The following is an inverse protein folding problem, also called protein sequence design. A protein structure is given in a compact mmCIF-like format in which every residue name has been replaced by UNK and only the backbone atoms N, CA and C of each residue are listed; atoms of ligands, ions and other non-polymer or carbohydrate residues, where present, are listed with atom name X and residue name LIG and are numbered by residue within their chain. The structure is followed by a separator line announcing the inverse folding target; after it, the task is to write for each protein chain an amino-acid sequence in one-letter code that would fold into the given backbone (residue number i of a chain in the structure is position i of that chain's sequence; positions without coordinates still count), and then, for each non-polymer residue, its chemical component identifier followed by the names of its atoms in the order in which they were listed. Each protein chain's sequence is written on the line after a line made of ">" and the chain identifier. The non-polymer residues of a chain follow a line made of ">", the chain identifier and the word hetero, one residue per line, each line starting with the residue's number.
data_IF_228144544879
#
_entry.id   IF_228144544879
#
_cell.length_a   1.000
_cell.length_b   1.000
_cell.length_c   1.000
_cell.angle_alpha   90.00
_cell.angle_beta   90.00
_cell.angle_gamma   90.00
#
_symmetry.space_group_name_H-M   'P 1'
#
loop_
_entity.id
_entity.type
_entity.pdbx_description
1 polymer ?
#
# COMPACT_ATOMS: atom_id res chain seq x y z
N UNK A 1 -4.71 -10.01 -17.30
CA UNK A 1 -4.23 -8.55 -17.46
C UNK A 1 -3.33 -8.09 -18.30
N UNK A 2 -3.53 -6.62 -18.71
CA UNK A 2 -2.92 -6.48 -20.11
C UNK A 2 -2.46 -5.27 -19.65
N UNK A 3 -1.21 -5.13 -19.75
CA UNK A 3 -0.52 -3.57 -19.54
C UNK A 3 -0.88 -2.83 -20.98
N UNK A 4 -1.34 -1.62 -20.71
CA UNK A 4 -1.19 -0.50 -22.12
C UNK A 4 -0.62 -0.07 -22.65
N UNK A 5 -0.13 0.28 -23.85
CA UNK A 5 0.66 0.91 -24.65
C UNK A 5 1.26 2.25 -23.78
N UNK A 6 0.55 2.99 -23.21
CA UNK A 6 0.74 4.27 -22.37
C UNK A 6 1.52 4.18 -21.33
N UNK A 7 1.08 3.29 -20.11
CA UNK A 7 1.57 2.47 -19.29
C UNK A 7 2.77 1.78 -19.48
N UNK A 8 2.87 1.66 -20.57
CA UNK A 8 3.97 0.65 -20.75
C UNK A 8 5.42 1.73 -20.94
N UNK A 9 5.06 2.48 -21.84
CA UNK A 9 5.77 3.87 -22.54
C UNK A 9 6.53 4.49 -20.85
N UNK A 10 5.42 4.84 -20.36
CA UNK A 10 5.39 6.05 -18.99
C UNK A 10 6.37 4.89 -18.40
N UNK A 11 6.01 4.01 -17.68
CA UNK A 11 6.97 2.52 -17.22
C UNK A 11 8.39 3.13 -17.61
N UNK A 12 8.43 2.70 -18.85
CA UNK A 12 10.10 2.57 -19.05
C UNK A 12 10.71 4.09 -19.34
N UNK A 13 10.18 4.85 -19.74
CA UNK A 13 10.90 6.15 -19.68
C UNK A 13 11.07 6.56 -18.29
N UNK A 14 10.55 6.27 -16.96
CA UNK A 14 10.22 6.87 -15.31
C UNK A 14 11.00 5.82 -14.87
N UNK A 15 11.42 4.86 -15.07
CA UNK A 15 11.97 4.08 -14.25
C UNK A 15 11.53 3.83 -12.97
N UNK A 16 10.02 3.31 -12.69
CA UNK A 16 10.16 3.48 -11.18
C UNK A 16 10.66 1.99 -10.90
N UNK A 17 10.81 2.20 -9.49
CA UNK A 17 11.24 1.02 -8.81
C UNK A 17 9.74 -0.32 -8.35
N UNK A 18 9.72 -0.85 -9.16
CA UNK A 18 8.36 -2.01 -9.46
C UNK A 18 9.21 -3.41 -9.34
N UNK A 19 9.28 -4.31 -8.23
CA UNK A 19 9.74 -5.53 -7.91
C UNK A 19 8.66 -6.56 -8.59
N UNK A 20 9.10 -7.74 -8.85
CA UNK A 20 8.33 -9.45 -8.84
C UNK A 20 9.07 -10.08 -8.35
N UNK A 21 8.54 -10.96 -7.10
CA UNK A 21 9.01 -12.00 -6.23
C UNK A 21 9.00 -13.22 -6.88
N UNK A 22 9.96 -14.13 -7.66
CA UNK A 22 9.97 -15.15 -8.36
C UNK A 22 9.54 -16.56 -7.37
N UNK A 23 8.24 -16.77 -7.82
CA UNK A 23 7.66 -17.94 -7.60
C UNK A 23 6.94 -19.04 -8.27
N UNK A 24 8.14 -19.50 -9.59
CA UNK A 24 7.22 -20.17 -10.87
C UNK A 24 7.43 -21.53 -10.08
N UNK A 25 6.33 -22.36 -10.58
CA UNK A 25 5.54 -23.52 -10.16
C UNK A 25 6.60 -24.81 -11.53
N UNK A 26 7.13 -24.22 -12.57
CA UNK A 26 7.68 -24.65 -13.51
C UNK A 26 8.99 -23.36 -13.99
N UNK A 27 9.83 -24.42 -14.34
CA UNK A 27 11.07 -24.34 -14.35
C UNK A 27 11.53 -23.03 -15.92
N UNK A 28 11.22 -21.78 -15.79
CA UNK A 28 11.22 -20.93 -16.81
C UNK A 28 12.41 -19.77 -17.09
N UNK A 29 12.67 -20.33 -18.24
CA UNK A 29 14.28 -19.67 -19.14
C UNK A 29 14.01 -18.03 -19.09
N UNK A 30 14.66 -17.71 -18.45
CA UNK A 30 15.13 -16.14 -18.96
C UNK A 30 16.25 -15.78 -19.76
N UNK A 31 15.79 -15.47 -20.69
CA UNK A 31 16.64 -14.74 -21.93
C UNK A 31 17.31 -13.46 -21.87
N UNK A 32 18.22 -13.78 -22.89
CA UNK A 32 19.13 -12.58 -22.85
C UNK A 32 18.63 -11.49 -23.51
N UNK A 33 17.65 -11.99 -24.93
CA UNK A 33 16.76 -10.85 -25.36
C UNK A 33 15.40 -11.62 -26.24
N UNK A 34 14.82 -10.52 -26.86
CA UNK A 34 13.23 -11.26 -26.90
C UNK A 34 13.04 -12.16 -28.17
N UNK A 35 14.05 -12.47 -28.59
CA UNK A 35 14.74 -13.05 -29.97
C UNK A 35 14.60 -14.99 -29.25
N UNK A 36 14.70 -14.89 -27.58
CA UNK A 36 14.86 -16.63 -26.91
C UNK A 36 16.12 -17.43 -27.40
N UNK A 37 16.88 -16.64 -28.04
CA UNK A 37 18.61 -17.20 -28.47
C UNK A 37 18.73 -17.75 -27.40
N UNK A 38 19.35 -17.17 -25.99
CA UNK A 38 20.46 -17.22 -25.27
C UNK A 38 19.51 -17.28 -23.84
N UNK A 39 19.57 -18.13 -23.24
CA UNK A 39 18.92 -18.45 -21.86
C UNK A 39 20.09 -18.04 -21.05
N UNK A 40 20.05 -16.89 -20.38
CA UNK A 40 20.91 -16.14 -19.12
C UNK A 40 20.56 -16.97 -18.01
N UNK A 41 19.92 -17.44 -17.46
CA UNK A 41 18.95 -18.33 -15.74
C UNK A 41 17.63 -18.42 -16.38
N UNK A 42 17.91 -19.23 -15.28
CA UNK A 42 16.56 -20.32 -15.23
C UNK A 42 15.47 -19.71 -13.82
N UNK A 43 14.56 -19.97 -13.50
CA UNK A 43 13.74 -19.35 -12.34
C UNK A 43 13.76 -20.30 -10.86
N UNK A 44 14.21 -21.65 -11.38
CA UNK A 44 14.57 -22.37 -10.91
C UNK A 44 16.00 -21.78 -9.62
N UNK A 45 16.79 -21.03 -10.08
CA UNK A 45 18.26 -20.83 -9.48
C UNK A 45 18.29 -19.24 -9.16
N UNK A 46 16.67 -19.08 -8.83
CA UNK A 46 16.28 -17.35 -8.53
C UNK A 46 15.16 -17.65 -7.88
N UNK A 47 13.91 -18.56 -7.11
CA UNK A 47 13.13 -19.25 -6.40
C UNK A 47 13.17 -18.19 -5.42
N UNK A 48 12.12 -17.24 -4.77
CA UNK A 48 11.76 -16.99 -3.82
C UNK A 48 12.91 -15.76 -3.56
N UNK A 49 13.62 -15.30 -4.99
CA UNK A 49 14.19 -13.71 -5.00
C UNK A 49 13.51 -12.41 -5.40
N UNK A 50 13.67 -11.72 -4.50
CA UNK A 50 12.71 -10.19 -5.13
C UNK A 50 13.76 -9.54 -6.69
N UNK A 51 13.32 -9.55 -7.97
CA UNK A 51 13.91 -8.57 -8.96
C UNK A 51 13.57 -7.68 -9.15
N UNK A 52 14.03 -6.59 -9.17
CA UNK A 52 13.91 -5.08 -10.15
C UNK A 52 13.46 -5.44 -11.52
N UNK A 53 12.03 -4.94 -11.53
CA UNK A 53 11.62 -4.53 -13.15
C UNK A 53 12.35 -3.63 -14.17
N UNK A 54 12.70 -3.59 -14.89
CA UNK A 54 13.05 -2.60 -15.34
C UNK A 54 12.82 -1.87 -16.54
N UNK A 55 11.71 -3.03 -17.23
CA UNK A 55 11.11 -2.66 -18.80
C UNK A 55 10.35 -3.62 -18.54
N UNK A 56 9.18 -2.91 -19.13
CA UNK A 56 7.70 -3.59 -19.49
C UNK A 56 7.48 -3.92 -21.13
N UNK A 57 7.05 -4.77 -21.17
CA UNK A 57 6.98 -5.67 -22.75
C UNK A 57 5.83 -5.56 -23.14
N UNK A 58 5.49 -5.74 -24.36
CA UNK A 58 4.35 -6.31 -24.79
C UNK A 58 4.29 -8.00 -24.19
N UNK A 59 2.63 -8.21 -23.92
CA UNK A 59 2.43 -9.91 -23.69
C UNK A 59 2.51 -9.98 -22.32
N UNK A 60 2.73 -9.62 -21.64
CA UNK A 60 3.32 -9.36 -20.17
C UNK A 60 4.22 -10.24 -20.00
N UNK A 61 5.75 -9.72 -21.06
CA UNK A 61 6.98 -9.88 -21.04
C UNK A 61 7.24 -8.88 -20.11
N UNK A 62 8.50 -9.25 -19.27
CA UNK A 62 9.31 -8.54 -17.89
C UNK A 62 10.78 -8.60 -18.03
N UNK A 63 11.54 -7.59 -18.60
CA UNK A 63 12.44 -7.67 -18.12
C UNK A 63 13.22 -7.06 -16.82
N UNK A 64 13.40 -7.82 -16.42
CA UNK A 64 14.38 -7.82 -15.17
C UNK A 64 16.18 -7.47 -14.39
N UNK A 65 16.58 -7.21 -13.88
CA UNK A 65 17.63 -7.28 -13.24
C UNK A 65 18.30 -8.90 -12.15
N UNK A 66 18.90 -9.76 -12.80
CA UNK A 66 19.42 -10.32 -11.86
C UNK A 66 19.70 -10.42 -10.99
N UNK A 67 20.34 -11.40 -10.17
CA UNK A 67 21.37 -10.81 -8.91
C UNK A 67 22.84 -10.65 -9.48
N UNK A 68 23.21 -11.31 -10.51
CA UNK A 68 24.52 -11.13 -11.22
C UNK A 68 24.65 -9.95 -11.45
N UNK A 69 23.43 -8.75 -12.05
CA UNK A 69 23.69 -7.95 -12.73
C UNK A 69 23.14 -7.59 -14.01
N UNK A 70 23.22 -9.01 -14.53
CA UNK A 70 22.54 -9.21 -16.28
C UNK A 70 21.17 -8.90 -16.51
N UNK A 71 20.73 -8.58 -16.82
CA UNK A 71 19.19 -8.43 -17.48
C UNK A 71 18.80 -9.89 -18.33
N UNK A 72 17.55 -9.79 -18.06
CA UNK A 72 17.09 -10.79 -18.64
C UNK A 72 15.58 -10.70 -18.75
N UNK A 73 14.67 -11.13 -20.03
CA UNK A 73 13.28 -11.63 -20.45
C UNK A 73 12.77 -12.57 -20.09
N UNK A 74 11.71 -12.28 -19.19
CA UNK A 74 10.93 -13.89 -18.45
C UNK A 74 9.26 -13.18 -19.17
N UNK A 75 8.51 -13.88 -18.85
CA UNK A 75 7.30 -14.10 -18.84
C UNK A 75 6.84 -14.61 -17.28
N UNK A 76 6.48 -14.09 -16.38
CA UNK A 76 6.00 -15.32 -14.95
C UNK A 76 4.94 -15.80 -14.93
N UNK A 77 4.74 -16.95 -14.34
CA UNK A 77 2.95 -17.37 -14.45
C UNK A 77 2.22 -17.94 -12.86
N UNK A 78 3.46 -17.24 -12.13
CA UNK A 78 2.97 -17.80 -10.37
C UNK A 78 3.85 -16.65 -10.14
N UNK A 79 4.58 -15.81 -10.35
CA UNK A 79 5.11 -15.21 -9.95
C UNK A 79 4.66 -13.78 -8.86
N UNK A 80 4.62 -13.23 -7.69
CA UNK A 80 4.16 -11.80 -7.43
C UNK A 80 4.65 -10.55 -7.79
N UNK A 81 3.38 -9.65 -8.21
CA UNK A 81 4.41 -8.39 -9.30
C UNK A 81 3.82 -7.64 -7.91
N UNK A 82 4.94 -6.80 -7.48
CA UNK A 82 5.12 -6.50 -6.02
C UNK A 82 5.65 -4.20 -6.68
N UNK A 83 3.76 -3.53 -6.21
CA UNK A 83 3.84 -2.22 -6.61
C UNK A 83 3.97 -1.53 -5.29
N UNK A 84 5.25 -0.45 -5.34
CA UNK A 84 5.17 0.59 -4.38
C UNK A 84 3.82 1.07 -3.91
N UNK A 85 3.35 1.82 -3.00
CA UNK A 85 2.40 3.02 -2.92
C UNK A 85 2.58 3.81 -1.66
N UNK A 86 2.20 5.37 -1.78
CA UNK A 86 1.78 6.14 -1.08
C UNK A 86 1.02 5.04 0.77
N UNK A 87 2.61 5.12 1.85
CA UNK A 87 1.84 4.37 3.30
C UNK A 87 0.68 4.99 3.42
N UNK A 88 -0.70 3.95 4.19
CA UNK A 88 -1.85 4.55 4.52
C UNK A 88 -1.76 3.87 5.72
N UNK A 89 -2.00 4.30 6.85
CA UNK A 89 -2.94 3.69 8.05
C UNK A 89 -4.54 3.34 7.89
N UNK A 90 -4.49 2.15 7.94
CA UNK A 90 -5.90 1.42 7.69
C UNK A 90 -6.20 0.50 8.78
N UNK A 91 -7.54 -0.02 8.80
CA UNK A 91 -7.91 -1.08 9.34
C UNK A 91 -9.05 -1.64 8.27
N UNK A 92 -8.37 -3.28 8.77
CA UNK A 92 -9.08 -4.38 8.16
C UNK A 92 -10.63 -4.38 8.03
N UNK A 93 -11.72 -4.56 7.02
CA UNK A 93 -12.94 -4.66 7.03
C UNK A 93 -13.20 -5.69 8.03
N UNK A 94 -14.61 -6.06 8.62
CA UNK A 94 -14.68 -7.00 9.66
C UNK A 94 -15.71 -8.70 8.49
N UNK A 95 -15.51 -8.18 7.25
CA UNK A 95 -15.45 -9.03 6.15
C UNK A 95 -14.45 -9.12 5.14
N UNK A 96 -13.11 -8.90 5.48
CA UNK A 96 -12.30 -9.21 5.03
C UNK A 96 -11.66 -10.65 5.18
N UNK A 97 -11.82 -11.19 3.71
CA UNK A 97 -11.37 -12.74 3.21
C UNK A 97 -10.05 -13.19 3.40
N UNK A 98 -9.35 -13.50 4.80
CA UNK A 98 -7.97 -13.87 4.84
C UNK A 98 -7.73 -15.48 3.53
N UNK A 99 -8.85 -16.10 3.62
CA UNK A 99 -8.83 -17.17 2.79
C UNK A 99 -8.52 -17.00 1.29
N UNK A 100 -7.61 -16.59 0.44
CA UNK A 100 -7.76 -16.30 -0.89
C UNK A 100 -6.29 -16.73 -1.26
N UNK A 101 -5.97 -16.63 -2.80
CA UNK A 101 -5.37 -17.42 -3.61
C UNK A 101 -3.65 -17.03 -2.76
N UNK A 102 -3.56 -15.67 -2.86
CA UNK A 102 -2.04 -15.09 -2.82
C UNK A 102 -1.72 -15.60 -1.12
N UNK A 103 -2.41 -16.06 0.09
CA UNK A 103 -2.78 -15.80 1.03
C UNK A 103 -1.66 -17.67 1.40
N UNK A 104 -2.66 -17.77 1.02
CA UNK A 104 -2.51 -19.55 0.96
C UNK A 104 -1.20 -20.02 0.06
N UNK A 105 -1.00 -19.31 -0.78
CA UNK A 105 0.16 -19.65 -1.52
C UNK A 105 1.73 -19.23 -0.97
N UNK A 106 1.72 -18.18 -0.67
CA UNK A 106 2.57 -17.52 0.49
C UNK A 106 2.76 -18.24 2.13
N UNK A 107 1.45 -18.77 2.42
CA UNK A 107 1.83 -19.67 3.16
C UNK A 107 1.78 -18.75 5.03
N UNK A 108 0.75 -17.74 4.53
CA UNK A 108 0.19 -16.56 5.48
C UNK A 108 -0.29 -17.36 6.65
N UNK A 109 0.09 -16.76 8.06
CA UNK A 109 -0.28 -17.32 9.17
C UNK A 109 -1.79 -16.85 9.72
N UNK A 110 -2.62 -17.35 9.66
CA UNK A 110 -4.22 -17.12 10.25
C UNK A 110 -4.03 -17.02 11.37
N UNK A 111 -3.24 -17.73 12.61
CA UNK A 111 -3.87 -17.15 14.25
C UNK A 111 -3.22 -15.72 13.94
N UNK A 112 -1.85 -15.12 13.34
CA UNK A 112 -1.17 -13.98 13.36
C UNK A 112 -2.14 -13.38 12.80
N UNK A 113 -2.94 -13.27 11.87
CA UNK A 113 -4.09 -12.53 11.32
C UNK A 113 -5.31 -12.16 11.94
N UNK A 114 -6.14 -13.09 12.51
CA UNK A 114 -7.21 -13.01 13.29
C UNK A 114 -6.67 -11.96 14.64
N UNK A 115 -5.51 -12.59 15.32
CA UNK A 115 -5.03 -11.78 16.63
C UNK A 115 -4.71 -10.29 16.26
N UNK A 116 -4.65 -9.94 15.04
CA UNK A 116 -4.47 -8.05 14.62
C UNK A 116 -5.28 -7.97 13.72
N UNK A 117 -6.22 -8.74 13.15
CA UNK A 117 -7.25 -8.19 12.75
C UNK A 117 -7.95 -6.75 13.52
N UNK A 118 -7.87 -6.66 14.26
CA UNK A 118 -8.65 -5.64 15.18
C UNK A 118 -7.71 -4.33 15.00
N UNK A 119 -6.39 -4.29 14.72
CA UNK A 119 -5.85 -3.30 14.78
C UNK A 119 -5.45 -2.45 13.84
N UNK A 120 -4.84 -1.20 14.36
CA UNK A 120 -4.59 -0.16 13.32
C UNK A 120 -3.62 -0.78 12.29
N UNK A 121 -3.05 -1.12 10.88
CA UNK A 121 -2.21 -2.20 10.24
C UNK A 121 -1.83 -0.33 9.13
N UNK A 122 -0.68 -0.95 8.55
CA UNK A 122 0.11 0.08 7.16
C UNK A 122 -0.48 -0.78 5.95
N UNK A 123 -0.41 0.07 4.91
CA UNK A 123 -0.56 -0.75 3.80
C UNK A 123 0.11 0.38 2.99
N UNK A 124 1.23 -0.63 2.23
CA UNK A 124 2.38 0.19 1.95
C UNK A 124 2.88 -0.06 0.19
N UNK A 125 1.94 -1.13 -0.26
CA UNK A 125 2.32 -1.62 -1.23
C UNK A 125 0.97 -2.94 -1.85
N UNK A 126 0.93 -2.67 -3.32
CA UNK A 126 -0.06 -3.69 -4.01
C UNK A 126 0.89 -5.00 -4.29
N UNK A 127 0.25 -5.73 -4.02
CA UNK A 127 0.99 -7.37 -5.07
C UNK A 127 -0.40 -7.58 -5.92
N UNK A 128 0.37 -8.15 -7.28
CA UNK A 128 -0.80 -8.47 -7.74
C UNK A 128 -0.29 -10.28 -8.14
N UNK A 129 -1.19 -10.83 -8.07
CA UNK A 129 -0.94 -12.65 -8.07
C UNK A 129 -1.93 -13.29 -8.91
N UNK A 130 -2.18 -13.98 -10.20
CA UNK A 130 -3.00 -14.83 -10.78
C UNK A 130 -3.86 -13.42 -11.25
N UNK A 131 -3.27 -12.54 -11.68
CA UNK A 131 -4.35 -11.54 -12.50
C UNK A 131 -5.20 -10.40 -11.59
N UNK A 132 -5.24 -10.99 -10.14
CA UNK A 132 -5.64 -10.19 -8.77
C UNK A 132 -4.95 -9.18 -8.30
N UNK A 133 -5.60 -8.04 -7.88
CA UNK A 133 -5.10 -7.48 -7.08
C UNK A 133 -5.06 -7.17 -5.35
N UNK A 134 -3.88 -7.35 -4.76
CA UNK A 134 -4.41 -7.32 -3.45
C UNK A 134 -3.46 -6.02 -2.51
N UNK A 135 -3.82 -5.62 -1.22
CA UNK A 135 -2.98 -4.64 -0.58
C UNK A 135 -2.36 -5.60 0.66
N UNK A 136 -0.92 -5.19 0.79
CA UNK A 136 -0.10 -5.68 1.69
C UNK A 136 -0.07 -5.17 2.62
N UNK A 137 -0.65 -6.07 4.01
CA UNK A 137 -1.19 -5.03 4.93
C UNK A 137 0.45 -5.57 6.06
N UNK A 138 0.72 -4.94 6.73
CA UNK A 138 1.94 -4.81 8.29
C UNK A 138 1.55 -4.60 9.23
N UNK A 139 2.11 -4.70 10.05
CA UNK A 139 2.04 -4.49 11.51
C UNK A 139 3.42 -4.69 12.23
N UNK A 140 4.10 -3.70 12.70
CA UNK A 140 5.44 -3.81 13.56
C UNK A 140 6.06 -3.92 12.83
N UNK A 141 6.42 -3.95 11.19
CA UNK A 141 7.27 -4.82 10.33
C UNK A 141 7.03 -5.99 9.62
N UNK A 142 6.13 -6.10 9.97
CA UNK A 142 5.50 -7.73 9.65
C UNK A 142 4.36 -8.24 8.62
N UNK A 143 4.64 -8.81 7.89
CA UNK A 143 3.25 -9.29 7.03
C UNK A 143 2.07 -9.58 7.58
N UNK A 144 1.08 -9.36 8.17
CA UNK A 144 0.20 -9.95 8.81
C UNK A 144 -0.57 -10.37 7.47
N UNK A 145 -1.18 -9.81 6.29
CA UNK A 145 -2.01 -10.55 5.39
C UNK A 145 -1.82 -9.78 3.67
N UNK A 146 -2.19 -10.63 2.55
CA UNK A 146 -2.79 -10.00 1.85
C UNK A 146 -4.31 -9.50 1.93
N UNK A 147 -5.01 -8.69 1.28
CA UNK A 147 -6.36 -9.04 1.44
C UNK A 147 -7.15 -7.91 0.52
N UNK A 148 -8.29 -7.67 -0.55
CA UNK A 148 -8.90 -6.91 -1.68
C UNK A 148 -8.41 -5.64 -1.14
N UNK A 149 -8.36 -5.00 -2.15
CA UNK A 149 -8.46 -2.96 -1.39
C UNK A 149 -10.01 -2.92 -1.16
N UNK A 150 -11.12 -3.77 -1.70
CA UNK A 150 -12.23 -3.28 -0.65
C UNK A 150 -12.37 -3.56 0.41
N UNK A 151 -11.54 -4.38 0.95
CA UNK A 151 -11.48 -4.79 2.35
C UNK A 151 -10.98 -4.01 3.13
N UNK A 152 -10.20 -2.74 2.88
CA UNK A 152 -9.57 -2.03 3.33
C UNK A 152 -9.99 -1.00 3.87
N UNK A 153 -10.16 -0.31 4.92
CA UNK A 153 -10.65 1.01 4.64
C UNK A 153 -9.53 1.98 5.58
N UNK A 154 -9.33 3.26 4.63
CA UNK A 154 -8.40 3.89 4.85
C UNK A 154 -8.57 4.95 6.28
N UNK A 155 -7.77 4.85 6.91
CA UNK A 155 -7.29 6.05 7.93
C UNK A 155 -6.77 7.95 7.57
N UNK A 156 -8.45 8.69 7.25
CA UNK A 156 -7.32 9.67 6.30
C UNK A 156 -7.27 10.48 7.80
N UNK A 157 -6.10 11.29 7.67
CA UNK A 157 -5.94 12.28 8.33
C UNK A 157 -6.89 13.42 8.47
N UNK A 158 -7.46 13.65 9.17
CA UNK A 158 -8.74 14.79 9.15
C UNK A 158 -8.44 15.41 10.79
N UNK A 159 -7.51 16.73 10.41
CA UNK A 159 -7.07 17.37 11.94
C UNK A 159 -8.00 18.93 11.89
N UNK A 160 -9.62 18.93 12.40
CA UNK A 160 -10.44 19.88 12.19
C UNK A 160 -11.14 19.70 14.17
N UNK A 161 -11.66 21.05 14.46
CA UNK A 161 -12.39 20.98 15.69
C UNK A 161 -13.95 20.75 15.46
N UNK A 162 -14.52 19.68 15.93
CA UNK A 162 -15.92 19.59 15.99
C UNK A 162 -16.34 19.25 17.30
N UNK A 163 -17.94 18.98 17.36
CA UNK A 163 -18.94 19.14 18.34
C UNK A 163 -19.73 17.88 17.95
N UNK A 164 -19.95 17.43 19.28
CA UNK A 164 -21.56 16.36 19.10
C UNK A 164 -22.50 16.83 18.87
N UNK A 165 -23.43 16.88 17.83
CA UNK A 165 -24.70 17.16 17.84
C UNK A 165 -26.17 16.64 18.34
N UNK A 166 -25.26 15.26 19.07
CA UNK A 166 -26.64 14.17 19.76
C UNK A 166 -25.57 13.78 21.14
N UNK A 167 -26.08 13.13 21.84
CA UNK A 167 -25.66 12.59 23.08
C UNK A 167 -24.75 11.64 22.60
N UNK A 168 -23.56 10.61 22.98
CA UNK A 168 -22.87 9.80 21.95
C UNK A 168 -22.23 9.36 22.94
N UNK A 169 -21.69 8.15 22.84
CA UNK A 169 -20.84 7.56 23.74
C UNK A 169 -19.42 6.66 23.17
N UNK A 170 -17.81 7.29 23.72
CA UNK A 170 -17.00 7.60 23.11
C UNK A 170 -16.40 6.38 23.79
N UNK A 171 -15.45 5.30 22.83
CA UNK A 171 -14.94 3.96 22.44
C UNK A 171 -13.38 4.23 22.53
N UNK A 172 -12.86 2.78 23.30
CA UNK A 172 -11.18 3.25 23.74
C UNK A 172 -10.89 1.91 22.18
N UNK A 173 -11.87 1.37 21.68
CA UNK A 173 -11.16 0.66 20.33
C UNK A 173 -11.96 1.31 19.21
N UNK A 174 -11.45 0.97 18.12
CA UNK A 174 -11.81 0.95 16.65
C UNK A 174 -12.62 0.54 17.12
N UNK A 175 -13.15 -0.69 16.89
CA UNK A 175 -14.06 -1.53 16.63
C UNK A 175 -15.35 -1.09 17.34
N UNK A 176 -15.46 0.11 18.28
CA UNK A 176 -16.57 0.32 19.17
C UNK A 176 -17.11 -0.74 20.36
N UNK A 177 -16.24 -1.48 20.80
CA UNK A 177 -17.05 -2.73 21.88
C UNK A 177 -16.65 -2.22 23.09
N UNK A 178 -15.58 -1.43 23.53
CA UNK A 178 -15.13 -1.03 24.84
C UNK A 178 -15.61 0.37 24.61
N UNK A 179 -16.82 0.75 25.39
CA UNK A 179 -17.36 2.02 25.94
C UNK A 179 -16.45 2.73 26.90
N UNK A 180 -16.50 4.09 27.30
CA UNK A 180 -15.65 4.70 28.10
C UNK A 180 -16.99 5.47 29.15
N UNK A 181 -17.05 6.66 28.17
CA UNK A 181 -17.92 7.58 28.86
C UNK A 181 -18.98 8.15 27.33
N UNK A 182 -19.42 8.66 28.17
CA UNK A 182 -20.63 9.76 26.84
C UNK A 182 -20.54 10.97 26.73
N UNK A 183 -20.50 11.91 25.63
CA UNK A 183 -20.30 13.09 25.29
C UNK A 183 -21.65 13.49 25.28
N UNK A 184 -21.70 14.90 25.54
CA UNK A 184 -23.53 15.42 25.61
C UNK A 184 -23.25 16.47 24.68
N UNK A 185 -24.55 16.87 24.32
CA UNK A 185 -24.37 17.34 22.78
C UNK A 185 -23.85 18.91 23.15
N UNK A 186 -22.91 18.98 22.30
CA UNK A 186 -22.45 20.62 22.24
C UNK A 186 -21.79 21.26 22.91
N UNK A 187 -21.62 20.37 24.49
CA UNK A 187 -21.01 20.94 25.61
C UNK A 187 -19.56 21.15 25.33
N UNK A 188 -18.73 20.24 24.23
CA UNK A 188 -17.50 20.89 24.34
C UNK A 188 -16.95 20.38 22.70
N UNK A 189 -15.86 21.16 22.34
CA UNK A 189 -15.30 21.07 20.86
C UNK A 189 -13.94 20.45 21.33
N UNK A 190 -14.03 19.21 20.44
CA UNK A 190 -12.81 18.33 20.36
C UNK A 190 -12.26 18.82 18.92
N UNK A 191 -10.78 17.93 19.10
CA UNK A 191 -10.33 17.95 18.16
C UNK A 191 -10.14 16.51 17.11
N UNK A 192 -10.75 16.49 15.99
CA UNK A 192 -10.50 15.25 15.06
C UNK A 192 -9.02 15.18 14.83
N UNK A 193 -8.81 13.72 14.70
CA UNK A 193 -7.35 13.04 14.38
C UNK A 193 -7.59 12.35 12.82
N UNK A 194 -8.34 11.52 12.85
CA UNK A 194 -8.17 10.52 11.50
C UNK A 194 -9.80 9.87 11.53
N UNK A 195 -10.19 9.74 10.10
CA UNK A 195 -11.74 9.60 10.02
C UNK A 195 -11.48 8.14 8.79
N UNK A 196 -12.23 7.43 9.42
CA UNK A 196 -12.50 6.47 8.40
C UNK A 196 -14.18 6.34 7.74
N UNK A 197 -14.38 7.00 6.27
CA UNK A 197 -15.56 7.27 5.24
C UNK A 197 -16.49 6.18 5.54
N UNK A 198 -15.66 5.00 5.61
CA UNK A 198 -16.25 3.48 5.04
C UNK A 198 -17.03 2.93 5.98
N UNK A 199 -16.43 3.25 7.18
CA UNK A 199 -17.29 2.27 8.85
C UNK A 199 -17.95 3.68 9.21
N UNK A 200 -17.84 5.12 8.64
CA UNK A 200 -18.18 5.87 9.22
C UNK A 200 -17.87 6.61 11.24
N UNK A 201 -16.71 6.30 11.30
CA UNK A 201 -15.90 6.49 12.33
C UNK A 201 -14.93 8.06 12.37
N UNK A 202 -15.08 8.14 13.54
CA UNK A 202 -14.31 9.10 13.88
C UNK A 202 -12.99 9.24 15.11
N UNK A 203 -11.75 9.31 14.64
CA UNK A 203 -10.50 9.07 16.17
C UNK A 203 -10.32 10.45 16.22
N UNK A 204 -10.13 10.70 17.83
CA UNK A 204 -9.98 11.88 18.13
C UNK A 204 -9.18 11.80 19.36
N UNK A 205 -8.79 13.18 19.73
CA UNK A 205 -7.29 12.52 21.59
C UNK A 205 -8.12 13.69 22.16
N UNK A 206 -8.40 13.39 23.82
CA UNK A 206 -8.92 14.30 24.57
C UNK A 206 -7.93 13.58 25.64
N UNK A 207 -7.77 14.80 26.51
CA UNK A 207 -6.65 15.01 27.92
C UNK A 207 -5.60 13.18 27.00
N UNK A 208 -4.86 13.20 26.02
CA UNK A 208 -3.77 12.75 26.09
C UNK A 208 -3.87 11.08 25.38
N UNK A 209 -5.80 10.56 25.57
CA UNK A 209 -5.86 9.59 25.12
C UNK A 209 -6.81 9.92 24.15
N UNK A 210 -6.28 8.46 23.25
CA UNK A 210 -7.24 8.11 21.93
C UNK A 210 -8.89 7.92 22.37
N UNK A 211 -9.76 8.45 21.78
CA UNK A 211 -11.23 7.53 21.51
C UNK A 211 -11.82 7.72 20.11
N UNK A 212 -12.68 6.99 19.71
CA UNK A 212 -13.32 7.15 19.09
C UNK A 212 -15.33 6.80 19.44
N UNK A 213 -15.96 7.32 18.17
CA UNK A 213 -17.45 7.44 17.83
C UNK A 213 -17.37 7.41 16.65
N UNK A 214 -19.16 7.19 16.61
CA UNK A 214 -19.77 7.65 14.96
C UNK A 214 -19.61 9.04 14.45
N UNK A 215 -18.87 9.25 13.13
CA UNK A 215 -18.65 10.52 12.51
C UNK A 215 -20.04 11.34 12.23
N UNK A 216 -21.58 10.40 12.02
CA UNK A 216 -22.41 10.69 11.89
C UNK A 216 -23.47 11.95 13.08
N UNK A 217 -22.33 11.33 14.57
CA UNK A 217 -22.90 11.88 15.85
C UNK A 217 -22.30 13.18 15.83
N UNK A 218 -21.08 13.97 15.15
CA UNK A 218 -20.40 15.10 15.22
C UNK A 218 -21.11 15.83 13.70
N UNK A 219 -20.42 17.26 13.79
CA UNK A 219 -21.19 18.61 13.00
C UNK A 219 -19.79 18.34 12.18
N UNK A 220 -18.92 17.85 11.65
CA UNK A 220 -18.04 17.53 10.70
C UNK A 220 -18.72 17.13 9.93
N UNK A 221 -18.46 17.99 8.51
CA UNK A 221 -18.59 17.57 7.07
C UNK A 221 -17.28 17.36 6.45
N UNK A 222 -17.27 16.26 5.72
CA UNK A 222 -16.27 15.91 5.00
C UNK A 222 -16.12 15.19 3.76
N UNK A 223 -15.76 16.44 2.76
CA UNK A 223 -15.19 15.66 1.80
C UNK A 223 -13.99 14.74 1.27
N UNK A 224 -13.70 13.61 1.21
CA UNK A 224 -12.65 12.70 0.68
C UNK A 224 -12.70 11.64 -0.55
N UNK A 225 -12.71 12.39 -1.39
CA UNK A 225 -12.17 11.51 -2.90
C UNK A 225 -11.99 9.97 -2.25
N UNK A 226 -12.41 8.89 -2.53
CA UNK A 226 -12.28 7.25 -2.37
C UNK A 226 -11.33 7.37 -3.75
N UNK A 227 -10.27 6.96 -3.88
CA UNK A 227 -8.99 6.62 -4.58
C UNK A 227 -9.68 4.84 -4.32
N UNK A 228 -10.12 4.16 -5.87
CA UNK A 228 -10.43 2.87 -5.88
C UNK A 228 -9.55 2.34 -7.62
N UNK A 229 -8.75 1.22 -6.63
CA UNK A 229 -7.93 1.17 -8.01
C UNK A 229 -8.34 -0.09 -8.87
N UNK A 230 -8.87 -0.39 -9.61
CA UNK A 230 -9.69 -1.54 -10.65
C UNK A 230 -8.99 -2.74 -11.90
N UNK A 231 -7.60 -1.57 -12.27
CA UNK A 231 -7.01 -2.12 -12.89
C UNK A 231 -5.12 -2.19 -12.63
N UNK A 232 -4.44 -2.89 -13.31
CA UNK A 232 -3.63 -3.07 -13.22
C UNK A 232 -2.65 -1.75 -13.51
N UNK A 233 -3.09 -1.25 -15.00
CA UNK A 233 -2.30 0.25 -15.24
C UNK A 233 -2.78 1.18 -14.40
N UNK A 234 -3.60 1.32 -13.92
CA UNK A 234 -4.09 2.45 -12.82
C UNK A 234 -3.04 1.83 -11.80
N UNK A 235 -2.66 0.91 -10.98
CA UNK A 235 -1.86 1.17 -10.28
C UNK A 235 -0.12 0.82 -10.29
N UNK A 236 -0.14 0.95 -11.23
CA UNK A 236 1.71 1.01 -12.38
C UNK A 236 1.56 2.76 -12.43
N UNK A 237 0.62 3.15 -12.74
CA UNK A 237 0.87 4.45 -12.83
C UNK A 237 0.52 5.54 -11.30
N UNK A 238 -0.49 5.29 -10.80
CA UNK A 238 -0.37 5.46 -9.02
C UNK A 238 1.41 5.02 -8.73
N UNK A 239 1.89 4.01 -8.57
CA UNK A 239 3.24 3.53 -8.19
C UNK A 239 4.45 5.20 -9.23
N UNK A 240 4.18 4.96 -10.24
CA UNK A 240 5.38 6.04 -10.71
C UNK A 240 4.78 7.46 -10.60
N UNK A 241 3.66 7.65 -10.03
CA UNK A 241 3.51 9.11 -9.79
C UNK A 241 4.06 9.49 -7.89
N UNK A 242 3.69 8.15 -7.06
CA UNK A 242 4.39 8.07 -6.12
C UNK A 242 5.81 8.05 -5.81
N UNK A 243 6.14 7.44 -6.74
CA UNK A 243 7.49 7.46 -6.40
C UNK A 243 8.49 9.04 -7.26
N UNK A 244 7.65 9.41 -7.99
CA UNK A 244 7.84 10.96 -8.55
C UNK A 244 7.53 11.98 -7.63
N UNK A 245 6.62 11.62 -6.75
CA UNK A 245 6.42 12.76 -5.64
C UNK A 245 7.32 12.35 -4.46
N UNK A 246 7.65 11.63 -4.45
CA UNK A 246 8.86 11.10 -3.21
C UNK A 246 10.26 11.90 -4.14
N UNK A 247 10.91 11.61 -4.82
CA UNK A 247 12.05 12.10 -5.41
C UNK A 247 11.92 13.70 -5.32
N UNK A 248 10.92 14.51 -6.08
CA UNK A 248 10.33 16.05 -5.23
C UNK A 248 10.68 16.74 -3.50
N UNK A 249 9.84 15.45 -3.19
CA UNK A 249 10.42 16.20 -1.99
C UNK A 249 11.72 15.92 -1.09
N UNK A 250 12.26 15.05 -1.90
CA UNK A 250 13.60 14.69 -1.02
C UNK A 250 14.08 15.50 -2.07
N UNK A 251 14.39 15.76 -2.62
CA UNK A 251 15.23 16.64 -3.62
C UNK A 251 15.52 18.23 -2.94
N UNK A 252 14.48 18.82 -2.50
CA UNK A 252 14.25 19.69 -1.83
C UNK A 252 15.61 19.96 -0.37
N UNK A 253 15.28 18.99 0.29
CA UNK A 253 16.11 18.42 1.37
C UNK A 253 17.52 18.47 1.18
N UNK A 254 17.75 17.59 -0.12
CA UNK A 254 18.97 17.43 -0.79
C UNK A 254 19.93 18.70 -0.77
N UNK A 255 18.98 20.01 -1.59
CA UNK A 255 19.36 20.75 -1.88
C UNK A 255 19.71 21.85 -0.96
N UNK A 256 18.97 21.56 0.12
CA UNK A 256 19.07 22.60 1.25
C UNK A 256 20.54 22.30 1.44
N UNK A 257 20.91 20.74 1.96
CA UNK A 257 21.97 20.21 2.44
C UNK A 257 23.37 20.92 2.07
N UNK A 258 22.83 20.66 0.16
CA UNK A 258 24.15 21.22 -0.38
C UNK A 258 24.18 23.01 -0.17
N UNK A 259 23.05 24.01 0.05
CA UNK A 259 23.07 25.30 0.14
C UNK A 259 23.59 25.29 1.50
N UNK A 260 23.23 24.88 2.88
CA UNK A 260 23.70 25.18 4.00
C UNK A 260 24.96 24.32 4.23
N UNK A 261 25.37 23.53 3.12
CA UNK A 261 27.38 23.08 3.13
C UNK A 261 28.15 24.56 2.71
N UNK A 262 27.54 24.90 1.39
CA UNK A 262 28.22 26.30 0.61
C UNK A 262 28.04 27.27 1.59
N UNK A 263 26.83 27.39 2.52
CA UNK A 263 27.14 29.11 3.11
C UNK A 263 28.15 28.53 4.77
N UNK A 264 28.74 27.72 4.87
CA UNK A 264 29.57 27.13 5.89
C UNK A 264 30.84 27.13 5.66
N UNK A 265 30.88 27.33 3.94
CA UNK A 265 32.32 27.35 3.41
C UNK A 265 32.72 29.00 3.32
N UNK A 266 31.51 29.85 3.18
CA UNK A 266 31.94 31.02 2.66
C UNK A 266 31.94 32.27 3.58
N UNK A 267 31.68 31.70 4.98
CA UNK A 267 32.03 32.66 6.42
C UNK A 267 33.04 31.64 7.16
#
# INVERSE_FOLDING_TARGET
>A
MIINEFVRKRFNEYKPLINILILENQNINIFSSLNKEIIIEQTNNIQFQLLEIIELETNNIFRVKLPNGKKGYFTPVDSVLVLPKKTKQVRISANANFNNSINRYLGIDEEYFVKNMHRVVFSSQYAIFKEEIYECLTYVDEIIAFVKPEEVNVMHRHEQPFKVIKDTTIYRDSTMTKPVSNLTKGEKSHTSQYVIIEEKKLRFKDNGKIFWLNLEDTDLDIEIDQEKYNSLNELILDSILYQYSLKIENYHKYYQKILNKQSKISG
#
